data_IF_398924260894
#
_entry.id   IF_398924260894
#
_cell.length_a   1.000
_cell.length_b   1.000
_cell.length_c   1.000
_cell.angle_alpha   90.00
_cell.angle_beta   90.00
_cell.angle_gamma   90.00
#
_symmetry.space_group_name_H-M   'P 1'
#
loop_
_entity.id
_entity.type
_entity.pdbx_description
1 polymer ?
#
# COMPACT_ATOMS: atom_id res chain seq x y z
N UNK A 1 -12.67 22.42 -5.16
CA UNK A 1 -11.43 21.84 -5.14
C UNK A 1 -11.64 20.58 -4.80
N UNK A 2 -10.53 19.65 -5.41
CA UNK A 2 -10.59 18.31 -5.44
C UNK A 2 -10.82 17.86 -3.96
N UNK A 3 -11.70 17.07 -4.00
CA UNK A 3 -11.55 15.98 -1.88
C UNK A 3 -10.36 15.25 -2.36
N UNK A 4 -10.02 15.49 -1.00
CA UNK A 4 -8.40 14.46 -0.91
C UNK A 4 -8.76 12.86 -0.48
N UNK A 5 -8.45 11.63 -1.48
CA UNK A 5 -8.69 10.60 -1.15
C UNK A 5 -7.52 10.10 0.38
N UNK A 6 -8.18 10.01 0.95
CA UNK A 6 -6.88 8.87 1.80
C UNK A 6 -7.53 7.64 2.21
N UNK A 7 -6.26 7.07 1.88
CA UNK A 7 -6.58 5.29 2.05
C UNK A 7 -5.48 5.09 3.65
N UNK A 8 -5.23 3.75 4.34
CA UNK A 8 -4.92 3.45 5.43
C UNK A 8 -3.84 2.26 4.68
N UNK A 9 -2.58 1.76 5.60
CA UNK A 9 -1.62 1.18 5.30
C UNK A 9 -2.11 0.58 6.97
N UNK A 10 -1.93 -1.03 7.39
CA UNK A 10 -1.73 -1.58 8.19
C UNK A 10 -0.54 -2.47 8.18
N UNK A 11 0.09 -2.63 9.14
CA UNK A 11 1.32 -3.45 9.41
C UNK A 11 1.01 -4.85 10.43
N UNK A 12 -0.46 -4.82 10.52
CA UNK A 12 -0.37 -5.95 11.74
C UNK A 12 0.03 -5.13 13.06
N UNK A 13 0.78 -4.38 13.67
CA UNK A 13 1.22 -4.09 14.63
C UNK A 13 0.23 -3.52 15.66
N UNK A 14 0.03 -4.51 16.85
CA UNK A 14 -0.85 -4.20 18.17
C UNK A 14 0.34 -4.69 19.44
N UNK A 15 -0.81 -3.75 20.33
CA UNK A 15 0.02 -3.72 21.89
C UNK A 15 -0.12 -5.02 22.03
N UNK A 16 -1.16 -5.90 21.65
CA UNK A 16 -1.74 -7.32 22.01
C UNK A 16 -0.50 -8.23 22.03
N UNK A 17 -0.02 -9.41 22.79
CA UNK A 17 0.72 -10.29 22.36
C UNK A 17 0.28 -11.84 21.53
N UNK A 18 -0.71 -11.49 21.13
CA UNK A 18 -1.72 -12.52 20.46
C UNK A 18 -2.19 -12.25 18.70
N UNK A 19 -1.09 -13.24 18.52
CA UNK A 19 -1.69 -13.29 16.91
C UNK A 19 -3.17 -12.95 16.08
N UNK A 20 -4.13 -14.26 17.12
CA UNK A 20 -5.55 -14.27 16.97
C UNK A 20 -6.21 -12.79 17.48
N UNK A 21 -5.89 -11.89 18.25
CA UNK A 21 -6.21 -10.94 18.95
C UNK A 21 -6.11 -9.55 18.01
N UNK A 22 -4.24 -9.67 17.03
CA UNK A 22 -4.32 -9.14 16.29
C UNK A 22 -5.32 -8.70 15.31
N UNK A 23 -5.29 -10.52 14.79
CA UNK A 23 -6.45 -10.52 13.56
C UNK A 23 -7.52 -10.09 13.55
N UNK A 24 -8.52 -10.06 14.33
CA UNK A 24 -9.40 -9.73 14.69
C UNK A 24 -9.88 -7.98 14.85
N UNK A 25 -8.44 -7.71 15.27
CA UNK A 25 -8.45 -6.32 15.50
C UNK A 25 -8.08 -5.29 14.44
N UNK A 26 -7.53 -6.17 13.51
CA UNK A 26 -7.34 -6.02 11.93
C UNK A 26 -8.66 -5.29 11.20
N UNK A 27 -9.30 -6.80 11.53
CA UNK A 27 -10.62 -7.04 10.88
C UNK A 27 -11.95 -5.75 10.97
N UNK A 28 -11.53 -5.35 12.60
CA UNK A 28 -12.30 -4.38 12.93
C UNK A 28 -12.56 -2.74 12.70
N UNK A 29 -10.45 -2.90 12.33
CA UNK A 29 -10.75 -1.13 11.89
C UNK A 29 -10.31 -1.24 10.78
N UNK A 30 -10.48 -2.15 9.47
CA UNK A 30 -10.96 -2.55 8.21
C UNK A 30 -12.08 -2.24 8.21
N UNK A 31 -13.42 -2.59 8.68
CA UNK A 31 -14.40 -2.72 8.93
C UNK A 31 -15.15 -0.93 9.15
N UNK A 32 -14.18 -0.59 10.25
CA UNK A 32 -13.99 0.86 10.63
C UNK A 32 -13.85 2.24 9.33
N UNK A 33 -12.79 1.54 8.77
CA UNK A 33 -12.51 2.45 7.60
C UNK A 33 -13.41 2.76 6.26
N UNK A 34 -13.88 0.97 6.36
CA UNK A 34 -15.25 0.86 5.17
C UNK A 34 -16.46 2.20 5.63
N UNK A 35 -16.69 1.96 6.87
CA UNK A 35 -17.92 2.71 7.08
C UNK A 35 -17.38 3.71 6.91
N UNK A 36 -16.36 4.60 7.41
CA UNK A 36 -15.56 5.88 7.42
C UNK A 36 -15.16 6.84 6.06
N UNK A 37 -15.87 5.74 5.20
CA UNK A 37 -15.43 6.18 3.54
C UNK A 37 -14.31 6.50 2.72
N UNK A 38 -13.28 5.78 3.90
CA UNK A 38 -11.76 5.67 3.03
C UNK A 38 -11.30 4.77 2.20
N UNK A 39 -11.00 5.62 1.05
CA UNK A 39 -10.65 4.90 0.13
C UNK A 39 -10.10 3.57 -0.63
N UNK A 40 -9.32 3.54 0.30
CA UNK A 40 -8.40 1.92 0.55
C UNK A 40 -7.68 1.71 1.95
N UNK A 41 -8.06 0.44 2.10
CA UNK A 41 -7.17 -0.20 3.06
C UNK A 41 -6.28 -1.52 2.38
N UNK A 42 -4.92 -1.36 3.20
CA UNK A 42 -3.93 -2.04 2.51
C UNK A 42 -3.25 -2.48 3.62
N UNK A 43 -2.61 -4.20 3.30
CA UNK A 43 -1.94 -5.04 4.22
C UNK A 43 -0.63 -4.92 3.68
N UNK A 44 0.88 -4.91 4.47
CA UNK A 44 1.76 -5.16 4.07
C UNK A 44 2.33 -6.51 3.78
N UNK A 45 2.72 -7.13 3.35
CA UNK A 45 3.99 -8.24 3.01
C UNK A 45 4.96 -8.49 4.11
N UNK A 46 5.03 -8.89 5.35
CA UNK A 46 6.61 -8.90 5.99
C UNK A 46 6.62 -10.66 6.35
N UNK A 47 7.86 -10.67 5.96
CA UNK A 47 8.26 -12.14 6.40
C UNK A 47 9.57 -11.45 7.77
N UNK A 48 8.91 -10.94 8.67
CA UNK A 48 9.29 -10.94 10.14
C UNK A 48 9.41 -12.02 11.03
N UNK A 49 10.68 -11.82 12.02
CA UNK A 49 10.30 -12.73 13.29
C UNK A 49 9.70 -12.58 14.81
N UNK A 50 8.86 -11.42 14.16
CA UNK A 50 7.80 -11.38 15.45
C UNK A 50 6.91 -12.32 15.49
N UNK A 51 6.97 -12.48 16.75
CA UNK A 51 6.04 -14.07 17.19
C UNK A 51 4.67 -13.46 17.33
N UNK A 52 4.27 -12.25 17.25
CA UNK A 52 2.78 -11.49 16.85
C UNK A 52 2.24 -11.05 15.95
N UNK A 53 3.16 -11.28 14.74
CA UNK A 53 3.00 -11.16 13.40
C UNK A 53 1.33 -12.15 13.06
N UNK A 54 0.53 -11.61 12.71
CA UNK A 54 -0.96 -12.50 12.41
C UNK A 54 -0.82 -12.95 11.60
N UNK A 55 -0.22 -12.75 10.22
CA UNK A 55 0.35 -13.25 9.00
C UNK A 55 1.44 -12.55 7.82
N UNK A 56 2.15 -13.36 7.37
CA UNK A 56 2.96 -12.83 5.81
C UNK A 56 2.18 -12.82 4.69
N UNK A 57 0.98 -13.56 4.71
CA UNK A 57 -0.03 -13.56 3.43
C UNK A 57 -1.00 -12.71 3.36
N UNK A 58 -0.75 -11.58 3.20
CA UNK A 58 -1.87 -10.79 2.95
C UNK A 58 -3.13 -11.32 1.88
N UNK A 59 -2.77 -11.70 0.65
CA UNK A 59 -3.91 -12.47 0.02
C UNK A 59 -5.17 -13.09 0.76
N UNK A 60 -4.79 -13.84 1.92
CA UNK A 60 -6.00 -14.67 2.60
C UNK A 60 -6.68 -13.15 3.51
N UNK A 61 -5.70 -11.91 4.23
CA UNK A 61 -6.73 -11.57 5.06
C UNK A 61 -7.42 -10.16 3.90
N UNK A 62 -6.80 -9.89 2.51
CA UNK A 62 -7.27 -9.31 1.77
C UNK A 62 -8.88 -9.57 1.58
N UNK A 63 -8.89 -10.98 1.18
CA UNK A 63 -10.10 -11.85 0.61
C UNK A 63 -11.28 -11.77 2.25
N UNK A 64 -10.42 -12.32 3.28
CA UNK A 64 -11.98 -12.03 4.79
C UNK A 64 -12.04 -10.38 4.50
N UNK A 65 -11.56 -9.51 4.54
CA UNK A 65 -11.96 -8.12 4.87
C UNK A 65 -12.46 -7.46 3.49
N UNK A 66 -12.17 -8.10 2.31
CA UNK A 66 -13.09 -7.79 1.20
C UNK A 66 -14.93 -8.36 1.38
N UNK A 67 -14.81 -9.54 2.05
CA UNK A 67 -15.98 -10.12 2.20
C UNK A 67 -16.81 -9.32 3.19
N UNK A 68 -16.39 -9.09 4.23
CA UNK A 68 -16.84 -7.98 4.93
C UNK A 68 -17.24 -6.38 4.77
N UNK A 69 -16.23 -5.94 4.04
CA UNK A 69 -16.84 -4.70 3.61
C UNK A 69 -17.65 -4.32 2.25
N UNK A 70 -17.82 -3.15 2.11
CA UNK A 70 -19.05 -2.91 1.17
C UNK A 70 -18.14 -2.22 -0.01
N UNK A 71 -17.62 -1.08 0.25
CA UNK A 71 -16.99 -0.23 -0.83
C UNK A 71 -15.58 0.16 -0.87
N UNK A 72 -14.66 0.59 0.52
CA UNK A 72 -13.52 0.48 0.32
C UNK A 72 -12.54 -0.31 -0.36
N UNK A 73 -11.49 0.07 -1.04
CA UNK A 73 -10.52 -0.86 -1.70
C UNK A 73 -9.90 -1.36 -0.87
N UNK A 74 -9.34 -2.92 -1.13
CA UNK A 74 -8.72 -3.98 -0.26
C UNK A 74 -7.46 -4.38 -1.23
N UNK A 75 -6.51 -4.33 -0.46
CA UNK A 75 -5.52 -4.60 -1.07
C UNK A 75 -3.93 -4.76 -0.25
N UNK A 76 -2.66 -5.51 -1.22
CA UNK A 76 -1.54 -5.67 -0.78
C UNK A 76 -0.70 -4.48 -0.95
N UNK A 77 0.34 -3.82 0.08
CA UNK A 77 1.24 -2.80 -0.05
C UNK A 77 2.55 -2.90 0.70
N UNK A 78 3.44 -4.10 -0.01
CA UNK A 78 3.03 -4.90 -1.23
C UNK A 78 3.40 -6.31 -1.06
N UNK A 79 2.74 -6.83 -2.01
CA UNK A 79 3.56 -8.28 -2.40
C UNK A 79 4.97 -8.27 -3.00
N UNK A 80 5.97 -8.99 -1.96
CA UNK A 80 7.21 -8.87 -2.82
C UNK A 80 7.10 -9.57 -4.00
N UNK A 81 7.04 -9.34 -4.95
CA UNK A 81 7.22 -10.51 -6.00
C UNK A 81 7.82 -11.04 -6.29
N UNK A 82 9.12 -10.93 -5.64
CA UNK A 82 10.64 -11.72 -5.96
C UNK A 82 10.47 -12.89 -5.06
N UNK A 83 9.40 -13.11 -4.58
CA UNK A 83 9.39 -14.25 -3.60
C UNK A 83 8.21 -15.68 -4.67
N UNK A 84 7.49 -15.26 -5.67
CA UNK A 84 6.69 -15.91 -5.88
C UNK A 84 7.03 -15.84 -7.41
N UNK A 85 6.40 -16.90 -8.04
CA UNK A 85 5.84 -16.98 -9.66
C UNK A 85 5.26 -15.96 -10.14
N UNK A 86 4.88 -15.14 -11.10
CA UNK A 86 4.37 -14.12 -11.28
C UNK A 86 2.71 -14.52 -11.93
N UNK A 87 2.98 -16.01 -12.18
CA UNK A 87 1.38 -16.61 -12.68
C UNK A 87 0.63 -16.89 -11.74
N UNK A 88 1.46 -17.34 -10.49
CA UNK A 88 0.62 -17.24 -8.86
C UNK A 88 -0.05 -15.89 -8.91
N UNK A 89 0.48 -15.12 -8.45
CA UNK A 89 0.05 -13.30 -8.42
C UNK A 89 -1.13 -13.20 -9.69
N UNK A 90 -0.76 -13.59 -10.78
CA UNK A 90 -1.89 -12.89 -11.94
C UNK A 90 -3.20 -13.94 -11.32
N UNK A 91 -3.05 -15.02 -11.14
CA UNK A 91 -4.09 -15.93 -11.14
C UNK A 91 -5.18 -15.25 -9.64
N UNK A 92 -3.95 -15.45 -8.60
CA UNK A 92 -4.51 -15.32 -7.37
C UNK A 92 -5.49 -13.61 -7.35
N UNK A 93 -4.57 -12.56 -7.78
CA UNK A 93 -5.40 -11.01 -7.97
C UNK A 93 -6.37 -11.17 -8.69
N UNK A 94 -6.28 -11.90 -10.27
CA UNK A 94 -7.80 -11.69 -10.71
C UNK A 94 -8.40 -11.92 -10.67
N UNK A 95 -8.43 -13.62 -10.02
CA UNK A 95 -9.47 -14.15 -9.13
C UNK A 95 -10.38 -13.16 -7.89
N UNK A 96 -9.86 -12.55 -7.29
CA UNK A 96 -10.01 -12.05 -6.11
C UNK A 96 -10.78 -10.90 -6.69
N UNK A 97 -10.19 -9.46 -7.34
CA UNK A 97 -10.61 -8.66 -8.27
C UNK A 97 -11.91 -8.77 -8.76
N UNK A 98 -12.25 -9.90 -9.31
CA UNK A 98 -13.72 -10.16 -10.24
C UNK A 98 -14.66 -11.06 -8.58
N UNK A 99 -14.35 -11.82 -7.91
CA UNK A 99 -14.98 -12.24 -6.82
C UNK A 99 -15.13 -10.70 -6.20
N UNK A 100 -14.99 -9.98 -5.70
CA UNK A 100 -15.13 -8.38 -4.63
C UNK A 100 -15.41 -7.63 -6.06
N UNK A 101 -16.00 -8.03 -7.45
CA UNK A 101 -16.48 -6.50 -7.80
C UNK A 101 -15.48 -5.39 -7.89
N UNK A 102 -14.45 -5.26 -8.50
CA UNK A 102 -13.51 -4.17 -8.81
C UNK A 102 -12.82 -3.49 -7.68
N UNK A 103 -12.94 -3.94 -6.60
CA UNK A 103 -12.47 -3.48 -5.60
C UNK A 103 -10.89 -3.54 -5.27
N UNK A 104 -10.07 -4.51 -5.94
CA UNK A 104 -9.02 -5.01 -5.15
C UNK A 104 -7.59 -4.58 -5.72
N UNK A 105 -6.75 -4.32 -5.07
CA UNK A 105 -5.53 -3.51 -5.26
C UNK A 105 -4.59 -4.42 -5.34
N UNK A 106 -3.76 -4.91 -6.16
CA UNK A 106 -2.24 -5.43 -6.43
C UNK A 106 -0.83 -4.55 -6.28
N UNK A 107 -0.74 -4.23 -4.75
CA UNK A 107 1.02 -3.11 -5.25
C UNK A 107 1.96 -4.22 -5.04
N UNK A 108 2.93 -4.32 -5.77
CA UNK A 108 4.01 -5.04 -5.24
C UNK A 108 5.77 -4.25 -5.07
N UNK A 109 6.40 -4.93 -4.34
CA UNK A 109 7.17 -4.16 -3.82
C UNK A 109 8.57 -5.00 -4.34
N UNK A 110 9.79 -4.67 -4.28
CA UNK A 110 11.11 -4.99 -4.43
C UNK A 110 11.93 -5.49 -3.17
N UNK A 111 11.08 -5.83 -2.20
CA UNK A 111 11.39 -5.93 -0.72
C UNK A 111 12.05 -7.80 -0.77
N UNK A 112 12.90 -8.02 -0.23
CA UNK A 112 12.92 -9.42 0.25
C UNK A 112 12.72 -9.59 1.86
N UNK A 113 12.70 -10.71 2.58
CA UNK A 113 12.65 -10.93 3.92
C UNK A 113 13.90 -10.51 4.41
N UNK A 114 14.31 -9.53 5.70
CA UNK A 114 15.47 -9.60 6.50
C UNK A 114 16.32 -10.77 7.42
N UNK A 115 15.86 -11.69 7.31
CA UNK A 115 16.33 -12.69 7.75
C UNK A 115 17.04 -13.52 7.18
N UNK A 116 18.37 -14.26 7.17
CA UNK A 116 19.18 -14.59 6.07
C UNK A 116 18.81 -16.45 5.96
N UNK A 117 17.81 -16.74 6.84
CA UNK A 117 17.96 -18.10 6.47
C UNK A 117 16.38 -18.26 6.25
N UNK A 118 15.49 -17.44 6.53
CA UNK A 118 14.38 -17.45 5.53
C UNK A 118 14.76 -16.87 4.31
N UNK A 119 15.77 -15.90 3.87
CA UNK A 119 16.17 -16.08 2.68
C UNK A 119 16.57 -16.83 1.68
N UNK A 120 16.96 -18.37 2.30
CA UNK A 120 18.21 -19.42 1.99
C UNK A 120 16.73 -20.26 1.46
N UNK A 121 15.51 -20.24 2.34
CA UNK A 121 14.11 -20.67 1.84
C UNK A 121 13.45 -21.02 0.42
N UNK A 122 13.93 -19.25 0.61
CA UNK A 122 13.36 -19.15 -0.88
C UNK A 122 14.33 -18.64 -2.52
N UNK A 123 14.49 -19.78 -2.75
CA UNK A 123 14.76 -20.10 -4.17
C UNK A 123 16.40 -20.20 -4.20
N UNK A 124 17.11 -21.33 -4.23
CA UNK A 124 18.69 -21.12 -4.66
C UNK A 124 19.26 -20.98 -5.55
N UNK A 125 18.82 -20.34 -6.99
CA UNK A 125 19.05 -19.63 -7.58
C UNK A 125 18.80 -18.65 -8.13
N UNK A 126 19.72 -17.55 -8.53
CA UNK A 126 19.50 -16.15 -8.77
C UNK A 126 18.74 -15.95 -10.23
N UNK A 127 18.65 -14.57 -11.01
CA UNK A 127 18.20 -13.30 -9.75
C UNK A 127 16.82 -12.92 -10.09
N UNK A 128 16.39 -11.92 -8.91
CA UNK A 128 16.14 -11.06 -8.53
C UNK A 128 16.09 -10.12 -9.75
N UNK A 129 15.32 -10.50 -10.72
CA UNK A 129 14.70 -9.28 -11.53
C UNK A 129 13.44 -9.44 -11.55
N UNK A 130 12.67 -8.34 -10.35
CA UNK A 130 11.56 -7.59 -10.19
C UNK A 130 11.18 -6.92 -11.51
N UNK A 131 11.95 -6.40 -12.15
CA UNK A 131 11.27 -5.90 -13.34
C UNK A 131 10.79 -6.85 -14.55
N UNK A 132 11.71 -7.75 -14.68
CA UNK A 132 11.72 -9.05 -15.54
C UNK A 132 9.72 -9.97 -15.11
N UNK A 133 9.74 -10.20 -13.58
CA UNK A 133 8.45 -10.49 -13.56
C UNK A 133 7.65 -9.62 -13.31
N UNK A 134 7.67 -8.58 -13.40
CA UNK A 134 6.67 -7.62 -13.36
C UNK A 134 6.13 -7.60 -14.59
N UNK A 135 7.00 -7.50 -15.90
CA UNK A 135 7.01 -7.40 -16.91
C UNK A 135 6.09 -8.85 -17.57
N UNK A 136 6.23 -10.01 -17.07
CA UNK A 136 5.60 -10.89 -17.20
C UNK A 136 3.88 -11.50 -16.22
N UNK A 137 4.00 -10.45 -15.47
CA UNK A 137 2.91 -10.42 -13.99
C UNK A 137 1.55 -9.35 -15.22
N UNK A 138 2.38 -8.42 -15.79
CA UNK A 138 1.67 -7.40 -16.85
C UNK A 138 1.53 -8.13 -18.25
N UNK A 139 1.82 -8.80 -18.67
CA UNK A 139 1.76 -9.46 -20.19
C UNK A 139 0.43 -10.72 -19.42
N UNK A 140 0.72 -11.21 -18.98
CA UNK A 140 -0.35 -12.07 -18.04
C UNK A 140 -1.93 -11.31 -18.24
N UNK A 141 -2.09 -10.15 -17.36
CA UNK A 141 -3.37 -8.93 -17.89
C UNK A 141 -3.29 -8.34 -18.93
N UNK A 142 -2.58 -8.43 -19.78
CA UNK A 142 -3.15 -7.55 -21.44
C UNK A 142 -3.13 -8.65 -22.35
N UNK A 143 -2.04 -9.76 -22.42
CA UNK A 143 -2.32 -10.49 -23.30
C UNK A 143 -2.82 -11.70 -23.42
N UNK A 144 -4.32 -11.88 -22.62
CA UNK A 144 -4.64 -13.16 -22.33
C UNK A 144 -4.85 -14.38 -24.02
N UNK A 145 -5.67 -13.28 -24.94
CA UNK A 145 -5.74 -14.56 -25.98
C UNK A 145 -4.51 -14.59 -26.89
N UNK A 146 -3.50 -14.31 -26.80
CA UNK A 146 -2.51 -14.62 -27.34
C UNK A 146 -1.54 -15.48 -26.40
N UNK A 147 -1.66 -15.27 -25.14
CA UNK A 147 -1.45 -16.47 -24.37
C UNK A 147 -2.03 -17.74 -24.29
N UNK A 148 -3.12 -17.86 -24.61
CA UNK A 148 -4.07 -19.39 -24.97
C UNK A 148 -3.54 -19.74 -26.37
N UNK A 149 -3.72 -18.82 -27.06
CA UNK A 149 -3.74 -19.50 -28.57
C UNK A 149 -2.32 -20.16 -28.67
N UNK A 150 -0.99 -19.38 -28.35
CA UNK A 150 0.46 -19.60 -28.54
C UNK A 150 1.35 -20.34 -27.31
N UNK A 151 0.82 -19.85 -26.17
CA UNK A 151 1.11 -21.11 -24.96
C UNK A 151 0.23 -21.97 -24.42
N UNK A 152 -1.02 -22.03 -24.37
CA UNK A 152 -1.89 -22.72 -24.15
C UNK A 152 -2.08 -22.05 -22.42
N UNK A 153 -2.09 -20.92 -22.15
CA UNK A 153 -1.54 -20.68 -20.82
C UNK A 153 -2.87 -19.23 -20.52
N UNK A 154 -3.57 -19.42 -19.76
CA UNK A 154 -4.81 -19.00 -19.26
C UNK A 154 -5.04 -18.68 -17.69
N UNK A 155 -5.49 -17.05 -17.74
CA UNK A 155 -5.45 -16.63 -16.64
C UNK A 155 -6.65 -16.49 -15.86
N UNK A 156 -7.38 -17.45 -15.10
CA UNK A 156 -8.56 -17.39 -14.84
C UNK A 156 -8.74 -15.74 -13.74
N UNK A 157 -10.32 -15.46 -13.58
CA UNK A 157 -11.67 -16.05 -15.09
C UNK A 157 -11.26 -15.12 -16.41
N UNK A 158 -10.85 -16.00 -17.56
CA UNK A 158 -10.66 -15.23 -18.87
C UNK A 158 -11.55 -14.12 -18.98
N UNK A 159 -10.85 -13.29 -19.45
CA UNK A 159 -11.46 -11.78 -19.64
C UNK A 159 -12.32 -11.08 -19.05
N UNK A 160 -11.93 -11.52 -17.67
CA UNK A 160 -12.32 -10.83 -16.32
C UNK A 160 -11.57 -9.71 -16.13
N UNK A 161 -11.84 -8.72 -15.10
CA UNK A 161 -11.04 -7.40 -14.59
C UNK A 161 -10.09 -7.47 -13.52
N UNK A 162 -8.87 -7.20 -14.62
CA UNK A 162 -7.65 -6.88 -13.63
C UNK A 162 -8.08 -6.02 -12.45
N UNK A 163 -7.13 -6.55 -11.45
CA UNK A 163 -6.72 -5.48 -10.64
C UNK A 163 -5.89 -4.36 -10.81
N UNK A 164 -6.62 -3.06 -9.82
CA UNK A 164 -5.34 -1.58 -10.07
C UNK A 164 -4.11 -2.18 -9.38
N UNK A 165 -3.14 -2.37 -10.45
CA UNK A 165 -1.97 -2.64 -10.06
C UNK A 165 -1.07 -1.39 -9.60
N UNK A 166 -0.36 -1.47 -8.46
CA UNK A 166 0.49 -0.33 -7.88
C UNK A 166 1.83 -0.81 -7.88
N UNK A 167 3.10 0.48 -8.55
CA UNK A 167 4.00 0.27 -8.28
C UNK A 167 4.54 0.81 -7.07
N UNK A 168 5.03 -0.21 -5.95
CA UNK A 168 5.94 0.91 -4.96
C UNK A 168 6.80 1.11 -5.06
N UNK A 169 7.38 2.26 -4.39
CA UNK A 169 8.52 2.78 -4.40
C UNK A 169 8.80 4.11 -3.48
N UNK A 170 10.21 4.41 -3.30
CA UNK A 170 10.82 6.11 -2.82
C UNK A 170 11.37 6.58 -3.53
N UNK A 171 11.19 6.72 -4.87
CA UNK A 171 11.04 7.54 -5.58
C UNK A 171 10.33 7.50 -7.26
N UNK A 172 9.74 9.13 -7.49
CA UNK A 172 9.47 9.12 -8.32
C UNK A 172 10.34 9.22 -10.01
N UNK A 173 11.40 8.71 -9.69
CA UNK A 173 12.92 8.54 -10.65
C UNK A 173 12.29 7.06 -11.71
N UNK A 174 10.95 6.49 -10.69
CA UNK A 174 10.34 4.65 -11.26
C UNK A 174 9.41 4.97 -12.33
N UNK A 175 8.91 6.49 -12.46
CA UNK A 175 7.71 6.97 -13.01
C UNK A 175 7.73 5.83 -14.61
N UNK A 176 8.75 5.77 -15.65
CA UNK A 176 8.70 5.10 -16.91
C UNK A 176 8.34 3.78 -16.85
N UNK A 177 9.06 3.29 -15.66
CA UNK A 177 8.16 2.12 -15.42
C UNK A 177 6.88 1.42 -15.23
N UNK A 178 6.17 2.64 -14.21
CA UNK A 178 4.58 2.57 -14.40
C UNK A 178 3.98 3.38 -15.65
N UNK A 179 4.80 3.73 -16.17
CA UNK A 179 4.10 3.76 -17.89
C UNK A 179 4.15 2.63 -18.58
N UNK A 180 5.16 1.79 -18.40
CA UNK A 180 5.40 0.59 -19.39
C UNK A 180 4.64 -0.39 -19.02
N UNK A 181 4.36 -0.68 -17.46
CA UNK A 181 3.20 -1.59 -17.33
C UNK A 181 1.98 -1.15 -16.96
N UNK A 182 1.85 -0.20 -17.38
CA UNK A 182 0.53 0.46 -16.84
C UNK A 182 -0.62 0.37 -15.64
N UNK A 183 0.81 0.75 -14.53
CA UNK A 183 0.24 0.36 -13.30
C UNK A 183 -0.19 1.64 -12.47
N UNK A 184 -0.03 1.95 -11.23
CA UNK A 184 -0.73 3.28 -10.55
C UNK A 184 0.76 3.17 -9.82
N UNK A 185 1.23 4.28 -8.88
CA UNK A 185 2.14 4.64 -8.15
C UNK A 185 2.15 5.20 -7.29
N UNK A 186 2.34 4.19 -6.01
CA UNK A 186 3.12 4.89 -4.45
C UNK A 186 4.32 5.32 -4.04
N UNK A 187 4.45 6.24 -3.75
CA UNK A 187 5.46 6.27 -3.30
C UNK A 187 5.52 6.52 -1.84
N UNK A 188 7.05 6.01 -0.91
CA UNK A 188 6.55 6.12 0.44
C UNK A 188 7.34 6.95 1.06
N UNK A 189 7.43 7.94 2.12
CA UNK A 189 8.17 8.26 3.11
C UNK A 189 8.72 8.28 4.32
N UNK A 190 8.22 7.02 4.45
CA UNK A 190 8.37 6.22 5.40
C UNK A 190 9.89 5.52 5.57
N UNK A 191 10.39 5.24 4.14
CA UNK A 191 11.35 4.46 4.36
C UNK A 191 12.46 5.18 3.49
N UNK A 192 13.68 5.30 4.47
CA UNK A 192 14.80 5.97 3.68
C UNK A 192 14.95 7.31 4.83
N UNK A 193 15.81 8.46 4.08
CA UNK A 193 15.99 9.98 4.60
C UNK A 193 15.14 10.21 4.85
N UNK A 194 15.45 11.27 6.10
CA UNK A 194 13.89 12.18 6.91
C UNK A 194 13.92 13.75 6.02
N UNK A 195 14.04 13.17 4.66
CA UNK A 195 13.51 14.44 3.77
C UNK A 195 11.89 14.46 3.13
N UNK A 196 11.35 15.74 3.80
CA UNK A 196 9.85 15.76 3.92
C UNK A 196 10.08 16.52 1.93
N UNK A 197 11.08 16.63 1.24
CA UNK A 197 11.16 16.86 0.70
C UNK A 197 10.78 16.20 -0.96
N UNK A 198 10.32 16.21 -1.86
CA UNK A 198 10.30 15.09 -3.00
C UNK A 198 10.61 15.54 -4.19
N UNK A 199 11.03 14.22 -4.86
CA UNK A 199 12.38 14.34 -6.05
C UNK A 199 11.92 15.58 -7.13
N UNK A 200 10.55 15.32 -7.07
CA UNK A 200 9.57 15.69 -8.44
C UNK A 200 8.52 17.09 -8.00
N UNK A 201 8.54 18.07 -8.58
CA UNK A 201 7.30 18.91 -8.38
C UNK A 201 5.71 18.67 -8.85
N UNK A 202 5.31 19.08 -8.43
CA UNK A 202 3.55 18.93 -9.06
C UNK A 202 3.51 19.02 -11.11
N UNK A 203 4.55 19.76 -11.65
CA UNK A 203 4.79 20.32 -12.81
C UNK A 203 5.61 18.99 -13.44
N UNK A 204 6.40 18.40 -12.60
CA UNK A 204 7.13 17.20 -13.71
C UNK A 204 6.04 15.79 -13.34
N UNK A 205 5.77 16.21 -12.42
CA UNK A 205 4.09 14.92 -12.21
C UNK A 205 3.27 14.85 -13.44
N UNK A 206 2.73 15.85 -13.54
CA UNK A 206 1.97 16.08 -14.71
C UNK A 206 2.35 16.13 -15.71
N UNK A 207 3.57 16.21 -16.18
CA UNK A 207 4.23 15.85 -17.95
C UNK A 207 4.15 14.16 -17.74
N UNK A 208 4.75 14.06 -16.49
CA UNK A 208 4.84 11.89 -16.40
C UNK A 208 3.01 11.87 -17.00
N UNK A 209 2.59 12.00 -16.71
CA UNK A 209 0.79 11.80 -16.46
C UNK A 209 0.36 12.02 -17.58
N UNK A 210 1.22 12.95 -18.31
CA UNK A 210 0.69 13.19 -19.70
C UNK A 210 1.21 12.45 -20.85
N UNK A 211 1.99 11.86 -20.49
CA UNK A 211 3.07 10.55 -21.13
C UNK A 211 2.28 9.32 -21.47
N UNK A 212 2.18 9.09 -19.85
CA UNK A 212 1.26 8.24 -19.64
C UNK A 212 -0.29 7.83 -19.86
N UNK A 213 -0.88 9.32 -20.54
CA UNK A 213 -2.38 9.45 -20.92
C UNK A 213 -2.27 9.08 -22.40
N UNK A 214 -1.25 9.37 -22.90
CA UNK A 214 -0.77 9.33 -24.60
C UNK A 214 -0.46 7.67 -24.93
N UNK A 215 -0.09 7.22 -24.11
CA UNK A 215 0.10 5.94 -23.68
C UNK A 215 -1.11 4.58 -23.89
N UNK A 216 -1.88 5.25 -23.07
CA UNK A 216 -2.87 4.23 -22.14
C UNK A 216 -4.23 4.53 -22.38
N UNK A 217 -4.70 5.86 -22.59
CA UNK A 217 -6.15 7.16 -23.14
C UNK A 217 -6.38 7.14 -21.59
N UNK A 218 -5.49 6.76 -20.34
CA UNK A 218 -6.34 7.08 -18.81
C UNK A 218 -5.01 7.46 -18.21
N UNK A 219 -5.57 8.46 -17.01
CA UNK A 219 -4.37 9.12 -15.93
C UNK A 219 -4.11 8.05 -15.29
N UNK A 220 -2.73 7.46 -14.96
CA UNK A 220 -1.93 7.17 -13.25
C UNK A 220 -3.03 7.71 -12.34
N UNK A 221 -3.22 7.12 -10.70
CA UNK A 221 -2.97 7.72 -9.80
C UNK A 221 -1.72 7.89 -9.07
N UNK A 222 -1.11 8.58 -8.09
CA UNK A 222 -0.36 8.98 -7.53
C UNK A 222 -0.27 8.75 -6.18
N UNK A 223 0.01 8.33 -5.48
CA UNK A 223 -0.43 8.07 -3.92
C UNK A 223 0.95 8.34 -3.06
N UNK A 224 0.59 8.65 -1.83
CA UNK A 224 2.10 8.90 -1.24
C UNK A 224 1.61 8.92 0.06
N UNK A 225 2.65 7.50 0.68
CA UNK A 225 2.48 6.56 1.80
C UNK A 225 3.18 7.38 3.00
N UNK A 226 2.76 7.69 4.09
CA UNK A 226 3.27 8.21 5.42
C UNK A 226 2.99 7.79 6.58
N UNK A 227 4.23 7.36 7.36
CA UNK A 227 3.87 7.22 9.03
C UNK A 227 3.80 8.10 9.80
N UNK A 228 2.30 7.98 10.26
CA UNK A 228 2.22 9.07 11.45
C UNK A 228 2.29 8.77 12.54
N UNK A 229 2.37 9.61 13.78
CA UNK A 229 2.14 9.24 14.95
C UNK A 229 1.03 10.43 15.47
N UNK A 230 -0.40 10.13 16.10
CA UNK A 230 -1.20 11.53 16.23
C UNK A 230 -1.30 11.57 17.26
N UNK A 231 -1.46 13.14 17.85
CA UNK A 231 -1.89 13.01 19.52
C UNK A 231 -2.63 14.46 19.32
N UNK A 232 -3.79 14.87 19.87
CA UNK A 232 -4.07 15.95 20.50
C UNK A 232 -3.35 17.12 20.51
N UNK A 233 -1.58 16.77 21.27
CA UNK A 233 -1.37 17.69 21.56
C UNK A 233 0.44 17.06 20.90
N UNK A 234 0.87 18.06 20.00
CA UNK A 234 1.97 17.80 19.38
C UNK A 234 3.18 17.38 20.46
N UNK A 235 3.41 17.87 21.32
CA UNK A 235 4.57 17.61 22.18
C UNK A 235 4.34 16.22 23.01
N UNK A 236 3.19 15.87 22.67
CA UNK A 236 2.83 14.19 23.22
C UNK A 236 3.34 13.18 21.95
N UNK A 237 2.75 13.57 20.91
CA UNK A 237 2.90 12.85 19.68
C UNK A 237 4.74 12.90 19.43
N UNK A 238 5.29 14.13 19.32
CA UNK A 238 6.60 14.28 19.40
C UNK A 238 7.60 13.49 20.43
N UNK A 239 7.07 13.14 21.33
CA UNK A 239 7.68 12.52 22.54
C UNK A 239 7.85 11.29 22.32
N UNK A 240 5.88 10.91 21.79
CA UNK A 240 6.18 9.58 21.44
C UNK A 240 6.77 8.84 20.24
N UNK A 241 7.13 9.94 19.45
CA UNK A 241 8.16 9.41 18.74
C UNK A 241 9.51 9.30 18.67
N UNK A 242 10.58 10.13 19.82
CA UNK A 242 11.09 9.70 20.13
C UNK A 242 11.39 8.82 21.04
N UNK A 243 10.55 8.34 21.72
CA UNK A 243 10.42 7.19 21.97
C UNK A 243 10.42 5.83 21.43
N UNK A 244 9.49 6.12 20.43
CA UNK A 244 9.79 4.66 19.32
C UNK A 244 11.27 4.77 18.52
N UNK A 245 11.89 5.57 18.40
CA UNK A 245 13.25 5.61 17.62
C UNK A 245 14.07 5.66 18.68
N UNK A 246 14.10 5.38 19.67
CA UNK A 246 15.14 5.13 20.99
C UNK A 246 15.02 3.36 20.95
N UNK A 247 13.71 2.30 20.62
CA UNK A 247 13.39 1.99 21.02
C UNK A 247 13.75 0.95 19.49
N UNK A 248 13.74 1.20 18.45
CA UNK A 248 13.88 0.76 17.45
C UNK A 248 15.06 0.73 16.59
N UNK A 249 16.55 1.27 17.38
CA UNK A 249 17.82 1.44 17.24
C UNK A 249 18.10 -0.17 16.96
N UNK A 250 18.06 -1.27 17.27
CA UNK A 250 18.21 -2.43 17.39
C UNK A 250 17.58 -3.22 16.04
N UNK A 251 16.80 -3.03 14.92
CA UNK A 251 16.33 -3.73 13.72
C UNK A 251 15.78 -3.22 12.83
N UNK A 252 16.05 -3.64 11.47
CA UNK A 252 16.74 -3.25 10.56
C UNK A 252 15.55 -2.52 9.05
N UNK A 253 14.95 -2.31 10.19
CA UNK A 253 13.82 -0.96 8.98
C UNK A 253 13.70 -0.02 9.81
N UNK A 254 13.94 1.23 9.99
CA UNK A 254 14.06 2.74 10.48
C UNK A 254 12.69 2.98 10.09
N UNK A 255 11.30 2.76 10.09
CA UNK A 255 10.32 3.79 10.21
C UNK A 255 10.39 4.86 10.49
N UNK A 256 10.55 5.90 9.54
CA UNK A 256 10.56 7.72 9.84
C UNK A 256 9.07 8.37 10.00
N UNK A 257 8.50 8.34 11.12
CA UNK A 257 7.02 8.31 11.27
C UNK A 257 7.24 10.16 11.54
N UNK A 258 5.91 10.88 10.96
CA UNK A 258 5.32 12.61 11.31
C UNK A 258 4.71 12.48 12.59
N UNK A 259 5.08 12.88 13.59
CA UNK A 259 4.51 13.56 14.44
C UNK A 259 3.30 14.51 14.19
N UNK A 260 2.37 14.19 14.51
CA UNK A 260 0.91 15.61 14.27
C UNK A 260 0.16 15.53 14.83
N UNK A 261 -1.03 16.38 14.61
CA UNK A 261 -1.84 16.89 15.62
C UNK A 261 -3.04 16.67 13.94
N UNK A 262 -4.44 16.59 14.31
CA UNK A 262 -5.45 16.50 13.45
C UNK A 262 -4.88 17.75 12.64
N UNK A 263 -4.87 19.35 13.16
CA UNK A 263 -4.51 20.19 12.09
C UNK A 263 -3.33 20.14 11.62
N UNK A 264 -2.47 19.97 12.38
CA UNK A 264 -1.14 19.94 11.17
C UNK A 264 -0.90 18.83 10.28
N UNK A 265 -1.73 17.59 10.36
CA UNK A 265 -1.82 16.57 9.91
C UNK A 265 -3.07 17.41 8.04
N UNK A 266 -3.92 17.77 8.18
CA UNK A 266 -4.66 18.08 7.43
C UNK A 266 -3.49 19.45 6.54
N UNK A 267 -3.45 20.43 7.01
CA UNK A 267 -2.25 21.28 6.26
C UNK A 267 -1.21 20.45 5.70
N UNK A 268 -0.42 19.54 6.58
CA UNK A 268 0.28 18.70 5.75
C UNK A 268 -0.16 18.39 4.09
N UNK A 269 -1.00 17.05 4.43
CA UNK A 269 -1.70 16.84 3.21
C UNK A 269 -1.83 17.63 2.44
N UNK A 270 -2.92 18.58 2.39
CA UNK A 270 -3.02 19.77 1.62
C UNK A 270 -1.81 20.70 1.18
N UNK A 271 -0.88 20.78 1.76
CA UNK A 271 0.70 21.62 1.33
C UNK A 271 1.31 20.39 0.08
N UNK A 272 0.87 19.16 0.62
CA UNK A 272 1.79 18.20 -0.61
C UNK A 272 0.65 18.31 -1.62
N UNK A 273 -0.74 18.08 -1.86
CA UNK A 273 -1.13 17.98 -3.09
C UNK A 273 -0.96 19.37 -3.87
N UNK A 274 -1.06 20.34 -3.36
CA UNK A 274 -0.90 21.69 -3.64
C UNK A 274 0.48 21.60 -4.38
N UNK A 275 1.52 21.27 -3.51
CA UNK A 275 3.12 21.22 -4.01
C UNK A 275 3.74 20.48 -5.02
N UNK A 276 3.24 19.09 -4.82
CA UNK A 276 3.00 17.63 -5.76
C UNK A 276 1.97 17.47 -6.72
N UNK A 277 1.06 17.46 -6.12
CA UNK A 277 -0.24 16.75 -7.25
C UNK A 277 -0.03 15.77 -6.84
N UNK A 278 -0.50 15.31 -5.68
CA UNK A 278 -0.82 14.13 -5.14
C UNK A 278 -2.34 13.62 -5.46
N UNK A 279 -2.61 12.20 -5.61
CA UNK A 279 -4.14 12.04 -5.76
C UNK A 279 -4.91 11.46 -4.32
N UNK A 280 -3.89 11.64 -3.85
CA UNK A 280 -4.55 10.20 -2.60
C UNK A 280 -2.97 9.91 -1.84
N UNK A 281 -3.26 9.86 -0.15
CA UNK A 281 -2.30 9.77 0.71
C UNK A 281 -2.87 8.58 1.35
N UNK A 282 -1.71 7.65 1.55
CA UNK A 282 -2.30 6.63 2.39
C UNK A 282 -1.22 6.22 4.00
N UNK A 283 -2.21 6.66 4.56
CA UNK A 283 -1.92 6.69 6.21
C UNK A 283 -1.00 5.64 6.65
N UNK A 284 -0.23 5.23 7.03
CA UNK A 284 0.38 3.99 8.40
C UNK A 284 0.08 4.96 9.99
N UNK A 285 -0.59 4.81 10.49
CA UNK A 285 -0.57 5.26 11.87
C UNK A 285 -0.60 3.85 12.83
N UNK A 286 0.73 4.76 13.27
CA UNK A 286 1.77 4.25 14.60
C UNK A 286 1.17 3.51 16.03
N UNK A 287 0.06 4.39 16.16
CA UNK A 287 -0.76 3.86 17.22
C UNK A 287 -1.09 2.34 17.48
N UNK A 288 -0.74 1.99 18.41
CA UNK A 288 -0.70 0.27 18.94
C UNK A 288 -1.82 -0.05 19.31
N UNK A 289 -2.88 0.70 19.64
CA UNK A 289 -3.94 0.36 20.78
C UNK A 289 -5.08 0.58 19.57
N UNK A 290 -5.59 -0.74 19.32
CA UNK A 290 -6.78 -0.59 18.23
C UNK A 290 -8.09 0.43 18.33
N UNK A 291 -8.14 0.14 19.79
CA UNK A 291 -9.65 1.21 20.30
C UNK A 291 -8.95 2.89 19.85
N UNK A 292 -7.75 3.30 19.99
CA UNK A 292 -7.25 4.56 19.40
C UNK A 292 -6.89 4.50 18.28
N UNK A 293 -6.30 3.77 17.62
CA UNK A 293 -5.80 3.70 15.95
C UNK A 293 -7.84 3.83 15.38
N UNK A 294 -8.88 3.21 15.68
CA UNK A 294 -10.21 3.12 15.37
C UNK A 294 -10.64 4.92 15.76
N UNK A 295 -10.20 5.65 16.48
CA UNK A 295 -10.89 6.96 17.43
C UNK A 295 -9.79 7.92 15.95
N UNK A 296 -8.94 7.40 16.18
CA UNK A 296 -8.20 8.62 15.03
C UNK A 296 -8.43 8.74 13.97
N UNK A 297 -9.03 7.16 13.55
CA UNK A 297 -10.04 7.44 11.76
C UNK A 297 -10.74 8.08 11.91
N UNK A 298 -12.02 8.11 12.99
CA UNK A 298 -13.24 8.52 13.21
C UNK A 298 -12.69 10.33 12.94
N UNK A 299 -11.67 10.75 13.74
CA UNK A 299 -11.37 12.09 13.62
C UNK A 299 -10.87 12.46 12.31
N UNK A 300 -9.92 11.35 11.73
CA UNK A 300 -9.37 11.67 10.05
C UNK A 300 -10.22 12.12 9.14
N UNK A 301 -11.51 11.19 9.05
CA UNK A 301 -12.85 10.88 8.14
C UNK A 301 -13.58 12.17 8.41
N UNK A 302 -13.48 12.57 9.51
CA UNK A 302 -14.19 14.17 10.04
C UNK A 302 -13.64 15.27 9.87
N UNK A 303 -12.28 15.68 9.73
CA UNK A 303 -11.66 16.60 9.42
C UNK A 303 -11.27 16.91 7.89
N UNK A 304 -11.10 15.52 7.04
CA UNK A 304 -11.27 15.05 5.79
C UNK A 304 -12.58 15.45 5.06
N UNK A 305 -14.01 15.36 5.98
CA UNK A 305 -15.24 15.80 5.44
C UNK A 305 -15.32 14.28 4.10
N UNK A 306 -14.63 12.60 4.62
CA UNK A 306 -14.66 11.83 3.24
C UNK A 306 -16.15 11.07 3.30
N UNK A 307 -17.37 11.38 4.33
CA UNK A 307 -18.29 11.44 4.64
C UNK A 307 -19.40 11.92 3.37
N UNK A 308 -18.45 13.10 3.04
CA UNK A 308 -19.35 13.89 2.01
C UNK A 308 -18.86 14.09 0.51
N UNK A 309 -18.35 12.82 0.21
CA UNK A 309 -17.61 12.23 -1.18
C UNK A 309 -18.41 11.18 -2.10
#
# INVERSE_FOLDING_TARGET
MNNLQIGLLDLGHRENKNSLATFQQILDYACAADTLHFSRFWLAEHHNTNPFAPYTNPEIIITLIAAMTEHIRIGAAGILLNLYEPYHIATTFKLLNNLYNNRIDLGLAKGIPSNHFTKTLINNEGPRNFHSKLDELYNYFQNEDNLIKEKQILIPPFRGIVPDLWYLTNSYKNFPIVIDTKSNLCRSIMHGSQSLELEYEKETLLKQKEIYFKKHGIYPKISLALAIILDTDLRKAEKKNTALNTLNNSESSFITAIPCTYKSLYNLLHDFQDKYGIDEFILYDMESNNNKKIKNIEQISRIMNLQNI
#
